data_IF_598852337922
#
_entry.id   IF_598852337922
#
_cell.length_a   1.000
_cell.length_b   1.000
_cell.length_c   1.000
_cell.angle_alpha   90.00
_cell.angle_beta   90.00
_cell.angle_gamma   90.00
#
_symmetry.space_group_name_H-M   'P 1'
#
loop_
_entity.id
_entity.type
_entity.pdbx_description
1 polymer ?
#
# COMPACT_ATOMS: atom_id res chain seq x y z
N UNK A 1 7.17 18.48 -3.05
CA UNK A 1 7.06 16.85 -2.98
C UNK A 1 6.93 17.05 -1.38
N UNK A 2 5.80 16.72 -1.23
CA UNK A 2 6.10 16.33 0.71
C UNK A 2 7.02 14.86 0.79
N UNK A 3 7.75 14.89 1.38
CA UNK A 3 8.74 13.77 1.98
C UNK A 3 8.61 12.26 2.52
N UNK A 4 7.67 11.51 1.59
CA UNK A 4 7.85 10.39 2.10
C UNK A 4 8.66 9.55 2.35
N UNK A 5 9.08 9.48 3.33
CA UNK A 5 10.14 8.20 3.93
C UNK A 5 10.17 7.22 4.60
N UNK A 6 11.07 6.09 5.29
CA UNK A 6 10.66 4.79 5.21
C UNK A 6 10.48 5.09 6.75
N UNK A 7 10.99 6.31 7.17
CA UNK A 7 10.15 6.49 8.79
C UNK A 7 8.91 6.64 9.26
N UNK A 8 8.35 7.07 8.59
CA UNK A 8 7.17 7.94 8.16
C UNK A 8 6.26 6.66 8.05
N UNK A 9 6.68 5.65 6.99
CA UNK A 9 5.87 4.52 7.06
C UNK A 9 5.84 4.06 8.20
N UNK A 10 7.09 3.61 8.77
CA UNK A 10 7.52 3.12 9.99
C UNK A 10 6.51 3.52 10.84
N UNK A 11 6.58 4.52 11.58
CA UNK A 11 5.83 5.83 11.82
C UNK A 11 4.25 5.61 12.26
N UNK A 12 3.47 5.65 10.40
CA UNK A 12 2.43 5.85 10.46
C UNK A 12 1.98 3.92 10.59
N UNK A 13 2.71 2.83 10.31
CA UNK A 13 2.40 2.08 10.81
C UNK A 13 2.35 1.22 12.35
N UNK A 14 3.75 1.50 12.94
CA UNK A 14 3.54 1.64 14.17
C UNK A 14 2.22 1.95 14.85
N UNK A 15 1.63 3.61 14.39
CA UNK A 15 -0.17 4.07 14.79
C UNK A 15 -0.94 3.15 14.30
N UNK A 16 -1.10 2.63 13.56
CA UNK A 16 -1.80 1.42 12.94
C UNK A 16 -1.46 0.35 13.75
N UNK A 17 -1.01 -0.39 14.62
CA UNK A 17 -0.69 -1.34 15.11
C UNK A 17 -0.69 -2.51 14.20
N UNK A 18 0.52 -2.20 13.03
CA UNK A 18 0.55 -2.63 11.73
C UNK A 18 2.15 -3.40 11.87
N UNK A 19 2.45 -4.21 12.17
CA UNK A 19 4.26 -4.76 11.78
C UNK A 19 4.85 -4.78 10.32
N UNK A 20 5.57 -3.68 10.34
CA UNK A 20 5.69 -3.73 8.60
C UNK A 20 6.95 -4.48 7.90
N UNK A 21 6.42 -5.92 7.85
CA UNK A 21 7.12 -7.17 7.53
C UNK A 21 7.33 -6.56 6.09
N UNK A 22 8.61 -7.42 5.57
CA UNK A 22 8.98 -7.46 3.90
C UNK A 22 7.84 -7.55 3.15
N UNK A 23 7.11 -8.41 3.29
CA UNK A 23 5.69 -8.33 2.32
C UNK A 23 4.67 -7.20 2.46
N UNK A 24 5.06 -6.81 3.67
CA UNK A 24 4.19 -4.94 3.47
C UNK A 24 5.15 -3.92 3.12
N UNK A 25 6.29 -4.30 3.39
CA UNK A 25 7.10 -3.33 2.23
C UNK A 25 6.94 -3.34 0.78
N UNK A 26 6.88 -4.56 0.24
CA UNK A 26 6.78 -4.94 -1.07
C UNK A 26 5.24 -4.69 -1.67
N UNK A 27 4.54 -4.16 -0.90
CA UNK A 27 2.88 -4.07 -1.41
C UNK A 27 3.27 -2.45 -1.53
N UNK A 28 4.09 -1.34 -0.60
CA UNK A 28 3.94 -0.50 -0.02
C UNK A 28 4.69 0.32 -1.32
N UNK A 29 6.22 -0.24 -1.95
CA UNK A 29 6.88 0.15 -2.56
C UNK A 29 6.00 -0.65 -4.48
N UNK A 30 4.88 -1.46 -4.32
CA UNK A 30 4.54 -1.29 -5.55
C UNK A 30 3.62 -0.51 -5.81
N UNK A 31 2.57 0.07 -4.74
CA UNK A 31 1.43 1.00 -4.56
C UNK A 31 2.31 2.30 -5.04
N UNK A 32 3.28 3.00 -4.49
CA UNK A 32 3.91 3.85 -4.89
C UNK A 32 4.80 3.96 -6.11
N UNK A 33 5.29 2.87 -6.97
CA UNK A 33 5.78 3.01 -7.85
C UNK A 33 3.99 2.73 -9.00
N UNK A 34 3.17 2.37 -8.76
CA UNK A 34 2.02 2.29 -9.51
C UNK A 34 1.61 3.83 -9.62
N UNK A 35 1.21 4.65 -8.57
CA UNK A 35 0.84 5.78 -8.65
C UNK A 35 2.50 6.57 -9.30
N UNK A 36 3.41 6.65 -9.09
CA UNK A 36 4.12 7.10 -10.18
C UNK A 36 3.95 6.94 -11.42
N UNK A 37 3.92 5.83 -11.32
CA UNK A 37 3.39 5.76 -13.42
C UNK A 37 2.27 5.71 -13.68
N UNK A 38 1.16 5.80 -13.16
CA UNK A 38 -0.09 6.04 -13.42
C UNK A 38 -0.89 7.66 -13.43
N UNK A 39 0.02 7.94 -11.88
CA UNK A 39 -0.58 8.89 -10.68
C UNK A 39 -1.92 8.93 -10.50
N UNK A 40 -2.27 7.52 -9.95
CA UNK A 40 -3.72 7.43 -9.60
C UNK A 40 -3.65 6.37 -8.71
N UNK A 41 -4.07 6.24 -7.72
CA UNK A 41 -4.39 5.03 -6.66
C UNK A 41 -4.87 3.81 -7.31
N UNK A 42 -4.45 2.46 -7.15
CA UNK A 42 -4.52 1.49 -7.44
C UNK A 42 -5.72 0.89 -6.54
N UNK A 43 -6.61 -0.06 -6.99
CA UNK A 43 -7.33 -0.44 -6.55
C UNK A 43 -6.92 -2.53 -6.39
N UNK A 44 -7.39 -2.76 -5.15
CA UNK A 44 -6.79 -4.15 -5.13
C UNK A 44 -7.07 -5.21 -6.45
N UNK A 45 -7.91 -4.78 -7.29
CA UNK A 45 -7.51 -5.84 -8.46
C UNK A 45 -6.62 -5.44 -9.10
N UNK A 46 -5.81 -4.14 -9.08
CA UNK A 46 -5.33 -3.85 -9.85
C UNK A 46 -3.91 -3.55 -9.44
N UNK A 47 -3.83 -3.67 -8.17
CA UNK A 47 -2.72 -3.87 -7.68
C UNK A 47 -2.23 -5.36 -7.45
N UNK A 48 -3.13 -6.21 -7.56
CA UNK A 48 -2.73 -7.29 -7.30
C UNK A 48 -2.11 -8.31 -8.82
N UNK A 49 -2.95 -7.39 -9.90
CA UNK A 49 -2.82 -7.32 -11.61
C UNK A 49 -1.00 -7.03 -11.46
N UNK A 50 -0.91 -6.02 -10.54
CA UNK A 50 0.61 -5.39 -10.81
C UNK A 50 1.86 -5.61 -9.81
N UNK A 51 0.94 -6.70 -8.92
CA UNK A 51 1.89 -6.99 -8.34
C UNK A 51 2.29 -8.79 -9.26
N UNK A 52 1.72 -9.47 -9.48
CA UNK A 52 1.85 -10.60 -10.42
C UNK A 52 2.86 -10.64 -11.32
N UNK A 53 2.83 -8.98 -12.24
CA UNK A 53 3.83 -8.56 -12.78
C UNK A 53 4.81 -8.20 -12.92
N UNK A 54 5.55 -8.15 -11.27
CA UNK A 54 6.66 -8.27 -10.50
C UNK A 54 6.96 -9.53 -9.70
N UNK A 55 6.05 -10.28 -10.23
CA UNK A 55 6.62 -11.59 -9.84
C UNK A 55 6.08 -11.97 -8.40
N UNK A 56 5.30 -11.02 -7.64
CA UNK A 56 5.16 -10.88 -6.51
C UNK A 56 3.94 -11.73 -6.29
N UNK A 57 3.54 -13.06 -5.67
CA UNK A 57 2.67 -13.65 -5.34
C UNK A 57 1.81 -13.20 -4.12
N UNK A 58 0.66 -12.60 -4.11
CA UNK A 58 -0.32 -12.04 -2.75
C UNK A 58 -0.87 -12.20 -3.72
N UNK A 59 -2.05 -12.97 -2.52
CA UNK A 59 -4.10 -12.93 -2.94
C UNK A 59 -4.44 -11.46 -2.04
N UNK A 60 -5.86 -11.28 -2.33
CA UNK A 60 -6.52 -10.65 -2.04
C UNK A 60 -6.35 -10.55 -0.17
N UNK A 61 -6.91 -12.33 -0.24
CA UNK A 61 -6.59 -12.58 1.77
C UNK A 61 -5.34 -12.43 2.19
N UNK A 62 -4.38 -12.28 1.60
CA UNK A 62 -2.95 -12.44 2.08
C UNK A 62 -3.33 -10.01 2.32
N UNK A 63 -3.62 -9.92 1.42
CA UNK A 63 -3.30 -8.45 1.73
C UNK A 63 -4.22 -7.68 2.67
N UNK A 64 -5.65 -8.55 3.29
CA UNK A 64 -6.31 -8.43 4.11
C UNK A 64 -5.38 -8.68 5.17
N UNK A 65 -4.97 -10.22 5.48
CA UNK A 65 -4.12 -10.72 6.21
C UNK A 65 -3.29 -9.74 6.86
N UNK A 66 -2.41 -9.28 5.95
CA UNK A 66 -1.30 -8.25 6.17
C UNK A 66 -2.24 -6.44 6.69
N UNK A 67 -3.51 -6.51 6.27
CA UNK A 67 -3.62 -5.12 6.77
C UNK A 67 -5.35 -5.49 7.19
N UNK A 68 -5.60 -5.78 8.76
CA UNK A 68 -6.70 -6.44 8.79
C UNK A 68 -7.59 -5.07 9.05
N UNK A 69 -6.78 -3.61 9.65
CA UNK A 69 -8.48 -2.67 9.55
C UNK A 69 -8.59 -2.19 8.41
N UNK A 70 -8.41 -2.85 7.02
CA UNK A 70 -8.75 -2.16 5.43
C UNK A 70 -7.28 -1.78 4.70
N UNK A 71 -7.29 -2.60 4.25
CA UNK A 71 -5.62 -2.37 3.27
C UNK A 71 -5.85 -1.03 2.40
N UNK A 72 -6.68 -0.58 1.82
CA UNK A 72 -7.08 0.72 1.09
C UNK A 72 -6.81 1.59 1.92
N UNK A 73 -7.09 1.90 3.64
CA UNK A 73 -7.23 3.36 4.30
C UNK A 73 -5.33 3.02 5.05
N UNK A 74 -4.80 1.69 5.39
CA UNK A 74 -3.76 1.54 5.54
C UNK A 74 -2.83 1.75 5.18
N UNK A 75 -2.94 1.14 3.47
CA UNK A 75 -1.96 0.98 2.37
C UNK A 75 -1.39 2.30 2.43
N UNK A 76 -3.00 3.26 1.56
CA UNK A 76 -2.55 4.67 1.18
C UNK A 76 -2.43 5.13 2.38
N UNK A 77 -2.02 5.61 3.98
CA UNK A 77 -1.14 6.37 5.06
C UNK A 77 -0.33 6.25 5.23
N UNK A 78 0.18 4.63 4.96
CA UNK A 78 1.52 4.23 4.97
C UNK A 78 2.16 4.28 3.95
N UNK A 79 2.07 5.09 2.91
CA UNK A 79 2.51 4.98 1.56
C UNK A 79 2.30 6.09 0.81
N UNK A 80 2.00 7.01 2.30
CA UNK A 80 1.86 8.89 1.66
C UNK A 80 0.93 9.01 0.35
N UNK A 81 0.65 8.25 -0.08
CA UNK A 81 -0.53 8.50 -0.78
C UNK A 81 -1.67 9.60 -0.39
N UNK A 82 -1.93 10.75 -1.67
CA UNK A 82 -3.15 11.46 -1.12
C UNK A 82 -4.25 11.00 -1.18
N UNK A 83 -5.22 10.87 0.32
CA UNK A 83 -6.49 10.04 0.52
C UNK A 83 -7.42 10.59 -0.72
N UNK A 84 -7.36 9.85 -1.83
CA UNK A 84 -8.43 10.61 -3.19
C UNK A 84 -9.58 9.76 -2.41
N UNK A 85 -10.53 11.58 -2.65
CA UNK A 85 -11.86 11.63 -2.13
C UNK A 85 -13.27 10.69 -2.82
N UNK A 86 -13.08 9.72 -3.60
CA UNK A 86 -13.39 9.23 -4.44
C UNK A 86 -14.05 7.56 -4.05
N UNK A 87 -13.88 7.60 -2.29
CA UNK A 87 -14.28 6.08 -2.16
C UNK A 87 -16.07 6.06 -2.23
N UNK A 88 -16.16 5.82 -3.13
CA UNK A 88 -17.70 5.48 -3.24
C UNK A 88 -18.01 4.18 -3.19
#
# INVERSE_FOLDING_TARGET
MKNWNIQFAISTAKKLNINMHQKHWKVIFCMRSFYKKYNLTPTIRMLLTYMKKKKIFLTSQDLFILFPKGFMKNASQISGLPKNQNCF
#
